data_IF_695001315001
#
_entry.id   IF_695001315001
#
_cell.length_a   1.000
_cell.length_b   1.000
_cell.length_c   1.000
_cell.angle_alpha   90.00
_cell.angle_beta   90.00
_cell.angle_gamma   90.00
#
_symmetry.space_group_name_H-M   'P 1'
#
loop_
_entity.id
_entity.type
_entity.pdbx_description
1 polymer ?
#
# COMPACT_ATOMS: atom_id res chain seq x y z
N UNK A 1 8.76 2.56 9.32
CA UNK A 1 8.29 2.69 7.97
C UNK A 1 6.71 2.94 7.29
N UNK A 2 6.14 3.48 6.30
CA UNK A 2 4.70 3.34 6.44
C UNK A 2 4.44 3.10 4.81
N UNK A 3 3.75 2.07 4.59
CA UNK A 3 3.39 1.22 3.52
C UNK A 3 1.75 2.00 3.22
N UNK A 4 2.08 2.63 1.41
CA UNK A 4 0.92 3.82 1.51
C UNK A 4 0.30 2.97 0.40
N UNK A 5 -0.66 2.52 0.44
CA UNK A 5 -1.93 2.76 -0.12
C UNK A 5 -2.38 3.37 -1.18
N UNK A 6 -2.44 2.93 -2.36
CA UNK A 6 -2.80 3.82 -3.88
C UNK A 6 -4.42 4.47 -3.09
N UNK A 7 -4.99 4.09 -2.68
CA UNK A 7 -5.91 5.51 -2.28
C UNK A 7 -5.68 6.95 -1.69
N UNK A 8 -4.60 6.61 -0.85
CA UNK A 8 -4.01 7.51 -0.37
C UNK A 8 -3.09 8.38 -1.85
N UNK A 9 -1.88 7.61 -2.03
CA UNK A 9 -1.73 8.36 -3.46
C UNK A 9 -2.70 8.98 -4.21
N UNK A 10 -3.61 8.73 -4.67
CA UNK A 10 -4.57 9.11 -5.36
C UNK A 10 -5.11 10.55 -4.83
N UNK A 11 -5.38 10.39 -3.35
CA UNK A 11 -5.67 11.52 -2.50
C UNK A 11 -4.90 12.81 -2.75
N UNK A 12 -3.01 12.56 -2.80
CA UNK A 12 -2.29 13.44 -2.46
C UNK A 12 -2.11 13.79 -3.95
N UNK A 13 -2.07 12.89 -4.86
CA UNK A 13 -1.73 13.63 -6.47
C UNK A 13 -3.06 14.45 -6.65
N UNK A 14 -4.23 14.46 -6.45
CA UNK A 14 -5.66 15.04 -6.57
C UNK A 14 -6.22 16.92 -5.56
N UNK A 15 -5.90 16.21 -4.22
CA UNK A 15 -5.70 17.12 -3.24
C UNK A 15 -4.22 17.63 -2.25
N UNK A 16 -3.32 17.56 -2.42
CA UNK A 16 -1.90 17.17 -1.36
C UNK A 16 -2.60 16.93 -0.24
N UNK A 17 -2.22 15.95 0.19
CA UNK A 17 -2.09 15.25 1.53
C UNK A 17 -0.81 15.42 2.46
N UNK A 18 -1.16 16.43 3.43
CA UNK A 18 0.06 16.92 4.24
C UNK A 18 0.75 15.60 5.12
N UNK A 19 -0.09 15.04 5.43
CA UNK A 19 0.61 13.86 6.12
C UNK A 19 1.32 13.10 5.32
N UNK A 20 1.09 12.82 4.19
CA UNK A 20 1.91 12.00 2.84
C UNK A 20 2.86 12.87 3.05
N UNK A 21 2.92 14.27 2.34
CA UNK A 21 4.10 14.76 2.18
C UNK A 21 5.14 15.28 3.16
N UNK A 22 4.73 14.97 4.49
CA UNK A 22 5.85 15.16 5.28
C UNK A 22 6.14 13.44 6.00
N UNK A 23 5.65 12.68 5.28
CA UNK A 23 6.31 11.46 5.57
C UNK A 23 7.37 10.90 4.46
N UNK A 24 7.10 11.46 3.28
CA UNK A 24 8.23 11.38 1.87
C UNK A 24 9.45 11.97 2.27
N UNK A 25 9.04 13.82 2.95
CA UNK A 25 10.36 14.45 3.59
C UNK A 25 10.66 13.82 4.47
N UNK A 26 10.39 12.81 5.18
CA UNK A 26 11.04 12.65 6.41
C UNK A 26 11.59 10.76 6.43
N UNK A 27 11.71 10.74 4.82
CA UNK A 27 11.78 9.23 4.00
C UNK A 27 11.22 7.96 4.92
N UNK A 28 9.94 8.12 5.25
CA UNK A 28 9.39 7.22 5.74
C UNK A 28 8.23 6.21 5.10
N UNK A 29 7.97 6.49 3.85
CA UNK A 29 7.23 5.93 3.22
C UNK A 29 7.76 4.67 2.00
N UNK A 30 7.06 3.75 2.13
CA UNK A 30 7.34 2.39 1.40
C UNK A 30 6.82 2.23 0.38
N UNK A 31 7.08 2.16 -0.49
CA UNK A 31 6.24 2.03 -2.49
C UNK A 31 6.36 0.26 -2.61
N UNK A 32 5.03 -0.31 -2.72
CA UNK A 32 4.66 -1.80 -3.31
C UNK A 32 4.98 -1.72 -4.93
N UNK A 33 5.31 -2.48 -5.61
CA UNK A 33 4.92 -3.04 -7.35
C UNK A 33 3.42 -3.07 -7.96
N UNK A 34 2.73 -3.58 -6.80
CA UNK A 34 1.42 -3.55 -7.14
C UNK A 34 0.50 -1.87 -7.07
N UNK A 35 1.10 -1.42 -6.15
CA UNK A 35 0.59 0.17 -6.35
C UNK A 35 1.31 0.69 -6.86
N UNK A 36 2.28 0.90 -7.57
CA UNK A 36 3.03 1.55 -8.75
C UNK A 36 2.22 1.38 -9.82
N UNK A 37 2.03 -0.14 -10.01
CA UNK A 37 1.13 -0.64 -11.44
C UNK A 37 -0.09 -0.02 -11.73
N UNK A 38 -1.08 0.05 -9.74
CA UNK A 38 -2.28 0.85 -10.19
C UNK A 38 -2.04 2.21 -10.40
N UNK A 39 -1.43 2.92 -9.74
CA UNK A 39 -0.87 3.94 -10.74
C UNK A 39 -0.49 4.55 -11.62
N UNK A 40 0.23 3.69 -12.03
CA UNK A 40 0.56 3.34 -13.91
C UNK A 40 -1.09 3.52 -14.76
N UNK A 41 -1.54 2.44 -14.68
CA UNK A 41 -2.98 2.31 -15.03
C UNK A 41 -3.99 3.60 -15.36
N UNK A 42 -3.54 4.51 -14.43
CA UNK A 42 -4.64 5.50 -14.19
C UNK A 42 -3.94 6.33 -15.19
N UNK A 43 -4.54 7.54 -15.23
CA UNK A 43 -4.39 8.90 -15.89
C UNK A 43 -3.68 10.00 -15.17
N UNK A 44 -2.51 9.84 -14.74
CA UNK A 44 -1.78 10.71 -13.68
C UNK A 44 -1.29 12.00 -14.83
N UNK A 45 -1.53 13.31 -14.14
CA UNK A 45 -0.97 14.22 -14.16
C UNK A 45 0.87 14.54 -14.13
N UNK A 46 1.90 14.88 -15.10
CA UNK A 46 3.03 14.05 -15.16
C UNK A 46 3.16 12.98 -14.43
N UNK A 47 2.76 11.96 -15.11
CA UNK A 47 2.30 10.63 -15.12
C UNK A 47 4.19 10.23 -15.00
N UNK A 48 4.97 10.24 -16.24
CA UNK A 48 6.62 9.64 -15.69
C UNK A 48 7.44 10.35 -14.81
N UNK A 49 7.19 11.59 -14.25
CA UNK A 49 7.65 12.32 -13.19
C UNK A 49 7.58 11.38 -11.83
N UNK A 50 5.96 11.47 -11.92
CA UNK A 50 5.59 10.36 -10.80
C UNK A 50 6.30 9.09 -10.41
N UNK A 51 6.06 8.13 -12.13
CA UNK A 51 6.86 7.26 -11.45
C UNK A 51 8.22 6.79 -11.38
N UNK A 52 8.76 7.86 -11.75
CA UNK A 52 10.14 8.37 -11.76
C UNK A 52 10.68 8.52 -9.94
N UNK A 53 9.44 8.73 -9.31
CA UNK A 53 9.83 9.41 -8.23
C UNK A 53 9.39 7.86 -6.98
N UNK A 54 8.13 7.11 -7.59
CA UNK A 54 7.78 6.21 -6.98
C UNK A 54 8.92 5.29 -6.70
N UNK A 55 9.67 4.73 -8.33
CA UNK A 55 10.87 3.96 -8.40
C UNK A 55 11.95 4.55 -7.58
N UNK A 56 12.23 5.84 -6.40
CA UNK A 56 13.20 5.61 -5.84
C UNK A 56 13.19 5.60 -4.16
N UNK A 57 11.79 5.09 -4.15
CA UNK A 57 11.40 5.36 -3.04
C UNK A 57 11.72 3.26 -2.68
N UNK A 58 11.61 3.00 -1.05
CA UNK A 58 12.04 1.52 -0.36
C UNK A 58 10.82 0.58 -0.92
N UNK A 59 11.44 -0.64 -1.62
CA UNK A 59 9.85 -1.42 -1.59
C UNK A 59 10.29 -2.54 -0.75
N UNK A 60 8.52 -2.46 -0.86
CA UNK A 60 7.88 -3.74 0.10
C UNK A 60 8.28 -4.86 -0.43
N UNK A 61 8.57 -5.69 0.44
CA UNK A 61 8.57 -7.57 -0.14
C UNK A 61 7.61 -8.29 -0.89
N UNK A 62 7.27 -8.11 -2.04
CA UNK A 62 6.82 -9.29 -2.71
C UNK A 62 6.57 -10.68 -2.38
N UNK A 63 5.50 -11.18 -1.75
CA UNK A 63 5.17 -12.64 -1.91
C UNK A 63 4.86 -13.49 -2.46
N UNK A 64 4.94 -14.13 -3.24
CA UNK A 64 4.68 -15.56 -4.29
C UNK A 64 2.98 -15.76 -4.19
N UNK A 65 2.08 -16.35 -5.06
CA UNK A 65 1.18 -16.63 -5.23
C UNK A 65 0.39 -17.25 -4.61
N UNK A 66 1.06 -18.35 -3.81
CA UNK A 66 0.96 -19.69 -3.25
C UNK A 66 1.10 -18.94 -1.60
N UNK A 67 2.04 -18.47 -1.16
CA UNK A 67 2.27 -17.45 -0.04
C UNK A 67 0.52 -16.36 0.34
N UNK A 68 0.61 -15.64 -0.96
CA UNK A 68 -1.19 -15.17 -0.97
C UNK A 68 -1.94 -15.97 -0.24
N UNK A 69 -2.17 -17.41 -0.73
CA UNK A 69 -3.89 -18.02 -0.54
C UNK A 69 -2.65 -18.15 1.02
N UNK A 70 -2.00 -18.93 0.99
CA UNK A 70 -1.65 -19.26 2.82
C UNK A 70 -1.74 -18.36 3.66
N UNK A 71 -1.47 -17.29 3.46
CA UNK A 71 -1.76 -15.56 4.51
C UNK A 71 -3.65 -15.33 4.29
N UNK A 72 -3.99 -15.52 3.32
CA UNK A 72 -5.39 -15.54 3.14
C UNK A 72 -6.13 -16.63 3.99
N UNK A 73 -6.10 -17.99 4.08
CA UNK A 73 -6.25 -18.44 5.06
C UNK A 73 -6.02 -18.70 6.71
N UNK A 74 -4.69 -18.33 6.60
CA UNK A 74 -3.92 -18.51 7.98
C UNK A 74 -4.20 -17.29 8.88
N UNK A 75 -4.74 -15.92 8.25
CA UNK A 75 -5.36 -14.80 8.91
C UNK A 75 -7.07 -14.50 8.43
N UNK A 76 -7.44 -15.62 7.77
CA UNK A 76 -9.01 -15.41 7.82
C UNK A 76 -9.60 -14.53 7.45
N UNK A 77 -9.37 -14.00 6.34
CA UNK A 77 -9.39 -12.59 5.20
C UNK A 77 -10.35 -12.57 4.26
N UNK A 78 -10.99 -13.99 4.38
CA UNK A 78 -11.58 -14.52 3.05
C UNK A 78 -13.05 -13.96 3.49
N UNK A 79 -13.97 -13.04 2.55
CA UNK A 79 -15.08 -12.50 2.72
C UNK A 79 -15.38 -11.26 3.35
N UNK A 80 -14.52 -10.88 3.24
CA UNK A 80 -14.09 -9.32 3.94
C UNK A 80 -14.50 -8.24 3.49
N UNK A 81 -14.51 -8.68 1.66
CA UNK A 81 -14.71 -7.09 0.75
C UNK A 81 -13.02 -7.15 0.40
N UNK A 82 -12.10 -7.46 0.52
CA UNK A 82 -10.38 -7.34 0.23
C UNK A 82 -10.66 -7.94 -1.41
N UNK A 83 -9.98 -6.91 -1.87
CA UNK A 83 -8.90 -7.26 -3.03
C UNK A 83 -8.12 -8.18 -2.87
N UNK A 84 -7.16 -8.93 -4.14
CA UNK A 84 -6.19 -9.35 -4.06
C UNK A 84 -4.94 -8.74 -3.66
N UNK A 85 -4.67 -7.12 -4.42
CA UNK A 85 -3.59 -6.23 -4.25
C UNK A 85 -3.82 -5.95 -2.95
N UNK A 86 -5.33 -5.80 -2.06
CA UNK A 86 -5.50 -5.58 -0.62
C UNK A 86 -4.46 -6.37 0.43
N UNK A 87 -4.60 -7.39 0.08
CA UNK A 87 -4.04 -8.97 0.67
C UNK A 87 -2.55 -8.61 0.49
N UNK A 88 -2.12 -8.27 -1.02
CA UNK A 88 -0.83 -8.03 -0.49
C UNK A 88 -0.28 -7.37 -0.42
N UNK A 89 -0.62 -6.19 0.58
CA UNK A 89 -0.07 -5.12 1.24
C UNK A 89 -0.51 -5.68 2.28
N UNK A 90 -1.54 -5.83 2.99
CA UNK A 90 -1.57 -6.73 4.19
C UNK A 90 -0.34 -7.71 4.64
N UNK A 91 0.11 -8.48 3.37
CA UNK A 91 0.64 -9.64 3.66
C UNK A 91 2.48 -8.42 3.80
N UNK A 92 2.78 -8.03 3.45
CA UNK A 92 3.92 -6.92 2.80
C UNK A 92 4.15 -6.48 4.10
N UNK A 93 2.98 -5.54 5.03
CA UNK A 93 3.55 -4.69 5.85
C UNK A 93 3.94 -5.77 7.40
N UNK A 94 3.10 -7.16 6.68
CA UNK A 94 3.39 -8.12 8.29
C UNK A 94 4.47 -8.33 8.15
N UNK A 95 5.38 -8.75 6.93
CA UNK A 95 6.48 -9.29 6.87
C UNK A 95 7.88 -8.04 6.93
N UNK A 96 7.55 -7.12 6.41
CA UNK A 96 8.28 -5.63 6.59
C UNK A 96 8.25 -5.36 8.05
N UNK A 97 7.63 -5.19 8.93
CA UNK A 97 7.82 -4.83 9.90
C UNK A 97 7.17 -3.31 9.48
N UNK A 98 6.19 -3.05 8.84
CA UNK A 98 5.43 -2.05 8.32
C UNK A 98 4.03 -1.90 8.55
N UNK A 99 3.78 -0.47 9.03
CA UNK A 99 2.32 0.08 8.99
C UNK A 99 1.84 0.56 7.44
N UNK A 100 0.58 -0.04 7.38
CA UNK A 100 -0.18 0.13 6.18
C UNK A 100 -0.85 1.32 6.35
N UNK A 101 -1.26 2.49 5.71
CA UNK A 101 -1.89 3.58 5.25
C UNK A 101 -2.67 3.34 4.44
N UNK A 102 -4.07 3.16 4.57
CA UNK A 102 -5.19 3.12 3.51
C UNK A 102 -6.30 4.19 4.28
N UNK A 103 -6.43 4.77 3.01
CA UNK A 103 -8.10 5.24 3.20
C UNK A 103 -9.68 4.63 2.85
N UNK A 104 -9.47 3.71 2.53
CA UNK A 104 -10.45 2.29 2.37
C UNK A 104 -10.83 1.88 3.50
N UNK A 105 -11.90 1.48 4.01
CA UNK A 105 -12.50 1.36 5.31
C UNK A 105 -11.92 -0.33 5.62
N UNK A 106 -12.13 -1.17 4.35
CA UNK A 106 -11.90 -2.61 4.74
C UNK A 106 -10.87 -2.45 4.59
N UNK A 107 -9.97 -2.40 3.94
CA UNK A 107 -8.37 -2.00 4.22
C UNK A 107 -7.99 -1.79 5.16
N UNK A 108 -8.31 -0.56 5.82
CA UNK A 108 -7.54 -0.32 7.14
C UNK A 108 -8.08 -0.67 8.53
N UNK A 109 -9.47 -1.26 7.84
CA UNK A 109 -10.12 -2.32 9.24
C UNK A 109 -9.05 -3.68 9.29
N UNK A 110 -8.44 -4.01 8.07
CA UNK A 110 -8.20 -5.31 8.42
C UNK A 110 -6.67 -5.06 9.09
N UNK A 111 -5.86 -4.40 8.65
CA UNK A 111 -5.12 -3.66 8.72
C UNK A 111 -5.02 -3.35 10.78
N UNK A 112 -5.98 -3.11 11.03
CA UNK A 112 -6.01 -2.54 12.71
C UNK A 112 -6.25 -4.08 12.86
N UNK A 113 -7.00 -4.99 12.35
CA UNK A 113 -6.84 -6.25 13.32
C UNK A 113 -6.06 -7.36 13.23
N UNK A 114 -5.00 -7.15 12.35
CA UNK A 114 -3.85 -7.40 12.23
C UNK A 114 -2.35 -6.75 12.56
N UNK A 115 -3.21 -5.43 13.78
CA UNK A 115 -1.99 -4.71 14.35
C UNK A 115 -0.64 -4.05 13.40
N UNK A 116 -1.26 -3.80 11.67
CA UNK A 116 -0.49 -3.36 10.69
C UNK A 116 -0.70 -1.70 10.89
N UNK A 117 -2.04 -1.21 11.08
CA UNK A 117 -2.41 -0.18 10.64
C UNK A 117 -1.26 0.98 11.09
N UNK A 118 -1.09 1.99 9.92
CA UNK A 118 -0.84 3.43 10.23
C UNK A 118 -1.56 4.63 11.16
#
# INVERSE_FOLDING_TARGET
MILVDTSVWIDHLRHDNARLAALLEGGQVRSHPFVVGELACGTLRQRAVVLALLGKLPVSTVITPEETLAFIDARRLMGRGLGYVDIHLLASAVLDDARLWSLDKRLDQAARTLGVAA
#
